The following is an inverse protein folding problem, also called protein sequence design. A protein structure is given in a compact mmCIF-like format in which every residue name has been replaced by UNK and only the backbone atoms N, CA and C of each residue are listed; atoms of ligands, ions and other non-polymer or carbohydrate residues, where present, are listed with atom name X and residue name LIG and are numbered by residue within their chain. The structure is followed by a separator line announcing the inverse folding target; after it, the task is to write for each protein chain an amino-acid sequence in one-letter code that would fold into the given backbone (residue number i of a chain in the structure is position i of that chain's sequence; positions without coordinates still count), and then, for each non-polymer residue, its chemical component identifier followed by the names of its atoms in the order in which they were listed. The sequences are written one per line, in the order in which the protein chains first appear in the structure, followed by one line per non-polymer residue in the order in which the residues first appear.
data_IF_361204082132
#
_entry.id   IF_361204082132
#
_cell.length_a   1.000
_cell.length_b   1.000
_cell.length_c   1.000
_cell.angle_alpha   90.00
_cell.angle_beta   90.00
_cell.angle_gamma   90.00
#
_symmetry.space_group_name_H-M   'P 1'
#
loop_
_entity.id
_entity.type
_entity.pdbx_description
1 polymer ?
#
# COMPACT_ATOMS: atom_id res chain seq x y z
N UNK A 1 16.03 40.93 13.80
CA UNK A 1 16.67 39.84 13.49
C UNK A 1 15.25 38.43 12.73
N UNK A 2 16.13 38.71 11.33
CA UNK A 2 15.49 37.53 10.44
C UNK A 2 16.45 36.33 10.80
N UNK A 3 15.83 35.50 10.19
CA UNK A 3 16.01 34.60 9.01
C UNK A 3 15.17 33.79 8.64
N UNK A 4 14.78 33.62 7.12
CA UNK A 4 13.79 32.94 6.55
C UNK A 4 14.50 31.57 5.70
N UNK A 5 13.66 30.57 5.48
CA UNK A 5 13.87 29.45 4.62
C UNK A 5 14.84 29.17 4.16
N UNK A 6 15.28 28.16 4.68
CA UNK A 6 16.59 26.85 3.85
C UNK A 6 15.60 25.83 4.39
N UNK A 7 15.46 24.63 3.55
CA UNK A 7 15.68 24.62 1.76
C UNK A 7 14.87 23.25 1.23
N UNK A 8 14.25 23.85 0.09
CA UNK A 8 14.44 23.20 -1.23
C UNK A 8 15.35 23.28 -2.09
N UNK A 9 15.61 21.91 -2.60
CA UNK A 9 16.90 21.74 -3.38
C UNK A 9 18.16 21.32 -3.38
N UNK A 10 17.97 19.37 -2.97
CA UNK A 10 19.25 18.65 -3.54
C UNK A 10 18.23 17.43 -4.03
N UNK A 11 18.22 17.19 -5.33
CA UNK A 11 19.76 17.03 -6.40
C UNK A 11 18.94 17.21 -7.51
N UNK A 12 19.57 18.19 -8.58
CA UNK A 12 19.41 17.92 -9.93
C UNK A 12 21.19 18.32 -10.42
N UNK A 13 21.59 17.86 -11.28
CA UNK A 13 22.62 18.12 -12.28
C UNK A 13 23.79 17.12 -11.77
N UNK A 14 24.27 15.94 -12.23
CA UNK A 14 25.47 16.30 -12.80
C UNK A 14 24.99 15.77 -14.52
N UNK A 15 25.73 16.82 -15.80
CA UNK A 15 25.58 16.54 -17.21
C UNK A 15 27.48 16.16 -18.00
N UNK A 16 26.37 15.21 -18.82
CA UNK A 16 27.59 15.94 -20.14
C UNK A 16 28.53 14.31 -20.30
N UNK A 17 28.84 13.97 -21.12
CA UNK A 17 29.86 13.79 -22.56
C UNK A 17 29.16 13.75 -23.47
N UNK A 18 29.23 15.06 -24.56
CA UNK A 18 28.97 14.61 -25.60
C UNK A 18 30.03 14.51 -26.84
N UNK A 19 29.79 13.38 -27.78
CA UNK A 19 30.10 13.47 -29.33
C UNK A 19 28.93 13.36 -30.35
N UNK A 20 28.88 14.47 -31.25
CA UNK A 20 28.24 14.76 -32.16
C UNK A 20 28.84 13.71 -33.61
N UNK A 21 28.35 13.25 -34.40
CA UNK A 21 26.55 13.73 -35.05
C UNK A 21 26.97 13.12 -36.50
N UNK A 22 25.55 12.45 -37.27
CA UNK A 22 25.46 13.12 -38.62
C UNK A 22 24.19 12.25 -38.34
N UNK A 23 23.07 13.09 -39.61
CA UNK A 23 22.05 13.29 -39.99
C UNK A 23 21.88 12.53 -41.60
N UNK A 24 21.38 11.08 -41.44
CA UNK A 24 20.93 11.02 -43.20
C UNK A 24 18.96 11.31 -43.54
N UNK A 25 19.03 11.91 -44.29
CA UNK A 25 17.78 12.20 -44.77
C UNK A 25 16.87 11.43 -45.18
N UNK A 26 15.75 11.68 -45.44
CA UNK A 26 14.53 11.28 -46.19
C UNK A 26 14.69 10.84 -47.38
N UNK A 27 14.40 9.88 -47.81
CA UNK A 27 13.85 9.50 -49.33
C UNK A 27 12.05 9.39 -49.36
N UNK A 28 11.53 9.44 -49.89
CA UNK A 28 10.24 9.06 -50.54
C UNK A 28 10.66 8.07 -51.93
N UNK A 29 10.00 7.40 -52.05
CA UNK A 29 9.66 6.33 -52.82
C UNK A 29 8.53 5.30 -52.45
N UNK A 30 7.60 5.20 -53.74
CA UNK A 30 6.36 4.88 -53.63
C UNK A 30 6.80 3.34 -54.59
N UNK A 31 6.72 2.44 -54.20
CA UNK A 31 5.97 1.42 -55.27
C UNK A 31 5.03 0.56 -54.60
N UNK A 32 4.19 0.31 -55.68
CA UNK A 32 2.74 -0.61 -55.73
C UNK A 32 3.22 -2.22 -55.10
N UNK A 33 2.81 -2.50 -54.52
CA UNK A 33 2.91 -4.35 -54.58
C UNK A 33 1.67 -4.84 -53.75
N UNK A 34 0.57 -5.21 -54.28
CA UNK A 34 -0.43 -6.20 -53.95
C UNK A 34 -0.45 -7.85 -53.90
N UNK A 35 -0.66 -7.80 -52.65
CA UNK A 35 -0.25 -9.18 -51.70
C UNK A 35 -1.29 -9.21 -50.73
N UNK A 36 -2.50 -10.51 -50.25
CA UNK A 36 -3.30 -10.27 -49.72
C UNK A 36 -2.68 -10.00 -47.95
N UNK A 37 -3.16 -9.16 -47.31
CA UNK A 37 -2.05 -8.82 -45.75
C UNK A 37 -3.44 -10.02 -44.93
N UNK A 38 -2.38 -11.01 -44.77
CA UNK A 38 -2.67 -12.19 -43.88
C UNK A 38 -3.36 -12.18 -42.83
N UNK A 39 -4.57 -12.14 -42.56
CA UNK A 39 -5.06 -11.74 -40.82
C UNK A 39 -4.24 -13.23 -39.73
N UNK A 40 -3.35 -12.90 -39.77
CA UNK A 40 -2.35 -13.64 -38.89
C UNK A 40 -1.69 -12.85 -37.21
N UNK A 41 -1.60 -11.34 -37.77
CA UNK A 41 -1.12 -10.84 -36.73
C UNK A 41 -2.46 -10.70 -35.27
N UNK A 42 -3.16 -11.40 -35.38
CA UNK A 42 -4.61 -10.78 -34.49
C UNK A 42 -4.26 -12.31 -33.36
N UNK A 43 -3.90 -13.23 -34.04
CA UNK A 43 -4.07 -14.34 -33.00
C UNK A 43 -2.17 -14.59 -33.00
N UNK A 44 -1.98 -14.30 -33.21
CA UNK A 44 -0.38 -14.60 -32.10
C UNK A 44 0.65 -13.69 -31.62
N UNK A 45 0.47 -12.13 -31.66
CA UNK A 45 0.80 -11.68 -30.58
C UNK A 45 0.09 -11.35 -29.46
N UNK A 46 -1.04 -11.82 -28.87
CA UNK A 46 -1.41 -12.35 -27.74
C UNK A 46 -1.09 -13.53 -26.47
N UNK A 47 -0.19 -14.64 -27.66
CA UNK A 47 -0.14 -16.03 -27.24
C UNK A 47 1.53 -15.47 -26.30
N UNK A 48 2.55 -14.51 -27.30
CA UNK A 48 3.22 -14.40 -26.59
C UNK A 48 3.20 -13.50 -25.26
N UNK A 49 2.05 -12.70 -25.26
CA UNK A 49 1.75 -11.55 -23.96
C UNK A 49 1.22 -12.38 -23.01
N UNK A 50 0.44 -13.27 -23.46
CA UNK A 50 -0.37 -14.32 -22.66
C UNK A 50 1.28 -15.53 -21.77
N UNK A 51 1.77 -15.21 -22.43
CA UNK A 51 3.34 -15.90 -21.67
C UNK A 51 4.25 -15.67 -21.05
N UNK A 52 4.12 -14.30 -21.23
CA UNK A 52 5.10 -13.24 -20.29
C UNK A 52 4.25 -12.46 -19.23
N UNK A 53 2.89 -12.16 -19.43
CA UNK A 53 2.19 -11.91 -18.12
C UNK A 53 2.04 -13.17 -17.15
N UNK A 54 2.53 -12.82 -15.68
CA UNK A 54 2.50 -13.49 -14.52
C UNK A 54 2.05 -12.86 -13.91
N UNK A 55 1.28 -13.52 -12.83
CA UNK A 55 0.87 -12.91 -11.42
C UNK A 55 -0.41 -12.39 -11.15
N UNK A 56 -0.43 -10.90 -10.64
CA UNK A 56 -1.03 -9.70 -10.42
C UNK A 56 -1.09 -9.21 -11.72
N UNK A 57 0.29 -9.05 -12.37
CA UNK A 57 -0.15 -8.32 -13.96
C UNK A 57 -0.77 -8.64 -14.95
N UNK A 58 -0.50 -9.92 -14.88
CA UNK A 58 -1.62 -11.06 -15.86
C UNK A 58 -3.32 -10.91 -15.39
N UNK A 59 -3.50 -10.75 -14.23
CA UNK A 59 -5.05 -10.54 -13.52
C UNK A 59 -5.38 -8.99 -14.05
N UNK A 60 -4.12 -8.04 -13.34
CA UNK A 60 -4.66 -6.60 -13.94
C UNK A 60 -4.65 -6.64 -16.00
N UNK A 61 -4.16 -7.32 -16.35
CA UNK A 61 -4.37 -7.16 -17.83
C UNK A 61 -5.76 -7.71 -18.50
N UNK A 62 -6.29 -8.97 -18.07
CA UNK A 62 -7.06 -9.70 -17.95
C UNK A 62 -8.79 -9.09 -18.01
N UNK A 63 -8.15 -7.94 -16.31
CA UNK A 63 -9.21 -6.87 -16.26
C UNK A 63 -9.65 -6.01 -16.77
N UNK A 64 -8.51 -5.71 -18.02
CA UNK A 64 -8.71 -4.01 -18.97
C UNK A 64 -9.69 -4.29 -19.61
N UNK A 65 -10.05 -3.10 -20.40
CA UNK A 65 -10.82 -2.98 -21.55
C UNK A 65 -10.37 -3.70 -22.66
N UNK A 66 -10.90 -3.70 -23.63
CA UNK A 66 -10.61 -4.71 -24.73
C UNK A 66 -9.42 -3.78 -25.73
N UNK A 67 -10.08 -2.59 -25.73
CA UNK A 67 -9.15 -1.21 -26.33
C UNK A 67 -8.03 -1.00 -25.44
N UNK A 68 -7.62 -0.84 -24.07
CA UNK A 68 -6.64 -1.14 -23.58
C UNK A 68 -5.62 -2.42 -23.77
N UNK A 69 -5.95 -3.19 -23.74
CA UNK A 69 -5.40 -5.01 -24.21
C UNK A 69 -5.17 -4.40 -25.41
N UNK A 70 -5.68 -4.23 -26.29
CA UNK A 70 -4.99 -3.75 -27.78
C UNK A 70 -4.11 -2.73 -28.10
N UNK A 71 -4.07 -1.98 -27.52
CA UNK A 71 -2.96 -0.84 -27.45
C UNK A 71 -2.11 -0.95 -26.63
N UNK A 72 -2.20 -1.42 -25.58
CA UNK A 72 -0.50 -2.45 -25.00
C UNK A 72 -0.11 -3.90 -26.16
N UNK A 73 -1.20 -4.29 -26.69
CA UNK A 73 -0.59 -5.54 -27.59
C UNK A 73 0.33 -4.78 -28.74
N UNK A 74 -0.36 -3.26 -29.64
CA UNK A 74 0.45 -3.09 -30.39
C UNK A 74 1.62 -2.10 -29.93
N UNK A 75 1.87 -1.81 -28.88
CA UNK A 75 2.95 -1.35 -28.38
C UNK A 75 4.59 -2.96 -28.46
N UNK A 76 3.66 -3.76 -27.70
CA UNK A 76 4.30 -5.16 -27.69
C UNK A 76 4.44 -5.86 -29.24
N UNK A 77 3.68 -5.62 -30.12
CA UNK A 77 4.03 -6.23 -31.64
C UNK A 77 4.67 -5.17 -32.83
N UNK A 78 4.71 -3.46 -31.99
CA UNK A 78 5.30 -2.81 -32.80
C UNK A 78 7.28 -3.02 -32.28
N UNK A 79 7.11 -3.50 -31.43
CA UNK A 79 8.69 -3.75 -30.71
C UNK A 79 9.36 -2.59 -30.27
N UNK A 80 7.81 -1.75 -29.54
CA UNK A 80 8.57 -0.79 -28.84
C UNK A 80 8.79 -1.11 -27.70
N UNK A 81 7.73 -1.88 -27.03
CA UNK A 81 7.81 -2.62 -26.00
C UNK A 81 8.11 -4.56 -26.16
N UNK A 82 9.05 -4.57 -24.82
CA UNK A 82 8.43 -6.26 -25.13
C UNK A 82 7.87 -6.85 -24.19
N UNK A 83 7.25 -7.97 -24.62
CA UNK A 83 6.15 -8.71 -23.39
C UNK A 83 6.63 -8.82 -22.07
N UNK A 84 8.15 -8.77 -21.45
CA UNK A 84 8.45 -9.19 -20.42
C UNK A 84 8.51 -7.71 -19.74
N UNK A 85 9.09 -6.56 -20.52
CA UNK A 85 8.93 -5.34 -20.55
C UNK A 85 7.08 -4.94 -19.90
N UNK A 86 6.36 -5.80 -20.24
CA UNK A 86 5.17 -5.22 -20.28
C UNK A 86 4.67 -5.70 -18.85
N UNK A 87 4.91 -7.05 -18.84
CA UNK A 87 4.61 -7.85 -17.42
C UNK A 87 5.34 -6.56 -16.05
N UNK A 88 6.98 -5.99 -16.53
CA UNK A 88 7.44 -5.13 -15.21
C UNK A 88 7.06 -3.60 -15.45
N UNK A 89 6.49 -3.48 -16.39
CA UNK A 89 5.41 -2.24 -16.31
C UNK A 89 4.17 -2.10 -15.46
N UNK A 90 3.45 -3.30 -15.84
CA UNK A 90 2.57 -3.72 -15.02
C UNK A 90 2.79 -3.69 -13.65
N UNK A 91 3.59 -4.48 -13.46
CA UNK A 91 3.70 -4.63 -11.88
C UNK A 91 4.19 -3.83 -11.12
N UNK A 92 4.66 -2.75 -12.07
CA UNK A 92 5.53 -1.42 -11.57
C UNK A 92 4.54 -0.31 -10.78
N UNK A 93 3.23 -0.49 -12.13
CA UNK A 93 2.25 -0.09 -11.45
C UNK A 93 1.27 -0.18 -10.34
N UNK A 94 1.21 -1.70 -10.34
CA UNK A 94 0.47 -2.26 -9.67
C UNK A 94 1.39 -1.65 -7.81
N UNK A 95 2.13 -2.16 -7.78
CA UNK A 95 3.48 -2.00 -6.58
C UNK A 95 3.44 -0.06 -6.32
N UNK A 96 3.36 0.31 -7.20
CA UNK A 96 3.14 1.74 -6.97
C UNK A 96 1.92 1.83 -6.04
N UNK A 97 1.12 1.69 -6.92
CA UNK A 97 -1.17 2.24 -6.28
C UNK A 97 -0.97 1.69 -5.14
N UNK A 98 -0.42 0.32 -4.64
CA UNK A 98 -1.06 -0.56 -3.55
C UNK A 98 0.00 0.06 -2.77
N UNK A 99 0.96 0.87 -3.16
CA UNK A 99 1.47 1.72 -1.69
C UNK A 99 1.10 3.00 -1.42
N UNK A 100 0.67 3.03 -2.28
CA UNK A 100 -0.35 5.15 -2.08
C UNK A 100 -1.67 4.33 -1.83
N UNK A 101 -2.33 3.56 -2.30
CA UNK A 101 -3.87 2.87 -1.48
C UNK A 101 -3.20 2.59 0.26
N UNK A 102 -2.01 2.15 0.57
CA UNK A 102 -1.99 1.48 1.77
C UNK A 102 -1.92 2.66 2.82
N UNK A 103 -1.02 3.89 2.09
CA UNK A 103 -0.65 4.90 2.92
C UNK A 103 -2.28 5.54 3.34
N UNK A 104 -2.71 5.56 2.28
CA UNK A 104 -4.06 6.47 1.94
C UNK A 104 -5.14 6.12 3.26
N UNK A 105 -5.02 4.61 3.22
CA UNK A 105 -5.63 3.85 4.27
C UNK A 105 -5.30 4.19 5.60
N UNK A 106 -4.25 4.48 5.93
CA UNK A 106 -3.41 5.02 6.87
C UNK A 106 -3.53 6.82 7.70
N UNK A 107 -3.83 7.13 6.54
CA UNK A 107 -4.01 8.64 6.57
C UNK A 107 -5.37 8.70 6.79
N UNK A 108 -6.21 8.24 6.11
CA UNK A 108 -7.75 8.28 6.41
C UNK A 108 -8.16 8.01 8.00
N UNK A 109 -7.56 6.79 8.43
CA UNK A 109 -7.87 5.94 9.87
C UNK A 109 -7.41 7.21 11.14
N UNK A 110 -6.05 7.80 10.61
CA UNK A 110 -4.95 8.92 11.28
C UNK A 110 -6.36 10.31 11.11
N UNK A 111 -6.76 10.81 10.31
CA UNK A 111 -7.45 11.88 9.76
C UNK A 111 -8.91 11.68 11.16
N UNK A 112 -9.34 10.21 10.71
CA UNK A 112 -10.95 10.02 11.69
C UNK A 112 -10.74 10.23 13.21
N UNK A 113 -9.29 9.83 13.09
CA UNK A 113 -8.48 9.81 15.18
C UNK A 113 -8.44 11.40 15.09
N UNK A 114 -8.16 12.13 14.61
CA UNK A 114 -8.55 14.12 14.79
C UNK A 114 -9.57 14.63 14.45
N UNK A 115 -10.60 13.68 14.56
CA UNK A 115 -11.99 14.46 14.59
C UNK A 115 -12.63 14.69 16.03
N UNK A 116 -13.61 15.69 16.33
CA UNK A 116 -13.84 15.52 17.50
C UNK A 116 -14.28 14.65 18.34
N UNK A 117 -15.08 13.63 17.36
CA UNK A 117 -15.75 12.26 18.09
C UNK A 117 -14.29 11.53 18.53
N UNK A 118 -12.96 11.53 17.41
CA UNK A 118 -12.13 10.95 17.54
C UNK A 118 -11.34 10.87 18.94
N UNK A 119 -11.15 12.41 18.95
CA UNK A 119 -10.63 12.88 20.37
C UNK A 119 -11.17 12.49 21.55
N UNK A 120 -12.82 12.40 21.80
CA UNK A 120 -13.65 12.28 22.77
C UNK A 120 -13.43 10.65 23.22
N UNK A 121 -13.17 10.43 21.61
CA UNK A 121 -13.31 8.69 21.82
C UNK A 121 -11.57 8.50 22.80
N UNK A 122 -10.86 9.22 21.83
CA UNK A 122 -9.00 8.66 23.38
C UNK A 122 -9.23 9.30 24.29
N UNK A 123 -9.66 9.99 24.68
CA UNK A 123 -9.80 10.81 26.23
C UNK A 123 -10.80 9.92 27.20
N UNK A 124 -11.63 9.05 26.62
CA UNK A 124 -12.65 8.24 27.16
C UNK A 124 -11.60 7.24 26.91
N UNK A 125 -11.07 6.46 26.26
CA UNK A 125 -9.91 5.33 26.08
C UNK A 125 -8.52 5.52 27.36
N UNK A 126 -8.11 7.06 27.13
CA UNK A 126 -6.80 7.16 28.68
C UNK A 126 -7.79 7.02 29.79
N UNK A 127 -8.78 7.89 29.94
CA UNK A 127 -9.53 7.81 31.38
C UNK A 127 -9.82 6.08 31.51
N UNK A 128 -10.39 5.60 30.67
CA UNK A 128 -10.40 3.64 31.31
C UNK A 128 -9.31 3.34 31.68
N UNK A 129 -7.99 3.52 30.67
CA UNK A 129 -6.71 2.87 31.06
C UNK A 129 -6.10 3.71 32.13
N UNK A 130 -6.37 5.01 32.63
CA UNK A 130 -5.80 5.32 33.73
C UNK A 130 -6.51 4.74 35.11
N UNK A 131 -8.10 4.68 34.71
CA UNK A 131 -8.54 4.08 35.76
C UNK A 131 -8.25 2.19 36.33
N UNK A 132 -7.98 1.25 35.13
CA UNK A 132 -7.45 0.61 35.22
C UNK A 132 -5.73 -0.03 36.23
N UNK A 133 -5.19 1.26 35.64
CA UNK A 133 -3.98 1.40 36.41
C UNK A 133 -3.95 1.75 37.74
N UNK A 134 -4.83 2.78 38.02
CA UNK A 134 -5.35 2.99 39.60
C UNK A 134 -6.36 1.90 40.78
N UNK A 135 -6.85 0.89 39.60
CA UNK A 135 -7.83 -0.35 40.39
C UNK A 135 -7.16 -0.76 41.16
N UNK A 136 -5.50 -1.46 39.60
CA UNK A 136 -4.88 -2.29 39.82
C UNK A 136 -3.62 -1.99 40.78
N UNK A 137 -3.38 -0.87 41.08
CA UNK A 137 -2.11 -0.05 41.85
C UNK A 137 -2.69 0.03 43.60
N UNK A 138 -3.97 0.51 43.67
CA UNK A 138 -4.67 0.35 44.73
C UNK A 138 -5.46 -0.86 45.33
N UNK A 139 -5.47 -1.65 44.19
CA UNK A 139 -5.83 -2.99 44.91
C UNK A 139 -4.55 -4.07 45.27
N UNK A 140 -3.14 -3.81 44.70
CA UNK A 140 -2.19 -4.23 44.94
C UNK A 140 -1.83 -3.82 46.83
N UNK A 141 -1.87 -2.63 46.67
CA UNK A 141 -1.77 -1.62 47.69
C UNK A 141 -2.65 -2.55 49.45
N UNK A 142 -4.29 -2.71 49.14
CA UNK A 142 -4.83 -3.49 49.83
C UNK A 142 -4.70 -5.10 50.12
N UNK A 143 -3.72 -5.62 49.28
CA UNK A 143 -3.69 -7.14 49.09
C UNK A 143 -2.65 -7.31 50.14
N UNK A 144 -1.79 -6.49 50.03
CA UNK A 144 -0.32 -6.41 50.75
C UNK A 144 -0.79 -5.80 52.44
N UNK A 145 -1.95 -5.76 53.18
CA UNK A 145 -1.99 -4.96 54.14
C UNK A 145 -2.23 -6.69 54.95
N UNK A 146 -1.17 -6.30 55.97
CA UNK A 146 -1.25 -6.94 57.07
C UNK A 146 -2.50 -7.33 57.59
N UNK A 147 -2.15 -9.07 57.97
CA UNK A 147 -3.80 -9.54 58.43
C UNK A 147 -4.90 -10.05 57.69
N UNK A 148 -4.59 -10.04 56.52
CA UNK A 148 -5.94 -10.07 55.37
C UNK A 148 -5.79 -11.66 55.69
N UNK A 149 -7.36 -12.45 55.36
CA UNK A 149 -7.39 -14.03 55.24
C UNK A 149 -6.94 -14.40 53.97
N UNK A 150 -6.82 -15.41 53.41
CA UNK A 150 -6.62 -16.25 52.49
C UNK A 150 -8.04 -16.03 51.75
N UNK A 151 -8.94 -16.15 52.55
CA UNK A 151 -10.50 -15.94 51.66
C UNK A 151 -10.61 -14.88 51.15
N UNK A 152 -10.78 -14.02 51.85
CA UNK A 152 -10.53 -12.38 51.67
C UNK A 152 -9.56 -11.95 50.26
N UNK A 153 -8.51 -12.04 50.37
CA UNK A 153 -7.79 -12.49 49.18
C UNK A 153 -8.00 -13.37 47.68
N UNK A 154 -8.67 -14.14 48.01
CA UNK A 154 -9.50 -15.17 46.91
C UNK A 154 -10.81 -14.23 46.38
N UNK A 155 -11.39 -13.56 46.99
CA UNK A 155 -12.72 -12.83 47.01
C UNK A 155 -12.27 -11.63 46.32
N UNK A 156 -11.28 -11.24 46.78
CA UNK A 156 -10.85 -9.53 46.18
C UNK A 156 -10.12 -9.81 44.41
N UNK A 157 -9.43 -11.01 44.60
CA UNK A 157 -8.94 -11.27 43.44
C UNK A 157 -9.90 -11.57 42.39
N UNK A 158 -11.11 -11.77 42.57
CA UNK A 158 -11.98 -12.58 41.51
C UNK A 158 -12.83 -11.46 41.27
N UNK A 159 -13.22 -10.20 42.50
CA UNK A 159 -14.03 -9.22 41.87
C UNK A 159 -12.99 -8.29 41.02
N UNK A 160 -11.18 -7.79 41.30
CA UNK A 160 -10.92 -7.66 40.30
C UNK A 160 -11.06 -7.70 38.55
N UNK A 161 -10.71 -9.06 38.96
CA UNK A 161 -10.98 -10.28 37.29
C UNK A 161 -12.12 -9.59 36.30
N UNK A 162 -13.11 -9.67 37.59
CA UNK A 162 -14.66 -8.93 36.62
C UNK A 162 -14.25 -7.86 36.21
N UNK A 163 -14.27 -6.50 37.28
CA UNK A 163 -13.90 -5.28 36.95
C UNK A 163 -12.88 -4.76 36.14
N UNK A 164 -11.79 -5.79 36.13
CA UNK A 164 -10.61 -5.45 34.97
C UNK A 164 -11.19 -6.01 33.71
N UNK A 165 -12.33 -7.21 33.54
CA UNK A 165 -12.97 -7.47 32.32
C UNK A 165 -13.97 -6.90 31.84
N UNK A 166 -14.54 -5.96 32.67
CA UNK A 166 -15.91 -4.83 32.44
C UNK A 166 -15.18 -3.38 31.48
N UNK A 167 -13.88 -3.57 32.26
CA UNK A 167 -12.90 -2.42 31.65
C UNK A 167 -12.33 -2.40 30.19
N UNK A 168 -11.82 -3.82 30.07
CA UNK A 168 -10.85 -4.04 28.82
C UNK A 168 -12.51 -4.37 27.57
N UNK A 169 -13.54 -5.03 28.65
CA UNK A 169 -15.03 -4.99 27.33
C UNK A 169 -15.28 -3.64 26.53
N UNK A 170 -15.42 -2.64 27.44
CA UNK A 170 -15.46 -1.08 27.34
C UNK A 170 -14.36 -0.63 26.58
N UNK A 171 -13.52 -0.89 26.74
CA UNK A 171 -11.80 -0.79 26.11
C UNK A 171 -12.17 -1.29 24.72
N UNK A 172 -12.58 -2.21 24.45
CA UNK A 172 -12.44 -3.02 22.90
C UNK A 172 -13.67 -2.45 22.23
N UNK A 173 -14.85 -2.46 22.84
CA UNK A 173 -15.60 -1.41 22.36
C UNK A 173 -15.56 -0.39 21.49
N UNK A 174 -14.28 0.82 22.40
CA UNK A 174 -13.73 1.81 21.62
C UNK A 174 -12.82 2.17 20.63
N UNK A 175 -12.08 0.57 20.80
CA UNK A 175 -11.14 0.44 20.04
C UNK A 175 -11.25 0.27 18.44
N UNK A 176 -12.69 0.09 17.97
CA UNK A 176 -12.92 -0.51 17.24
C UNK A 176 -12.48 0.79 15.39
N UNK A 177 -12.26 1.85 16.02
CA UNK A 177 -12.32 2.72 14.94
C UNK A 177 -11.56 4.36 15.34
N UNK A 178 -10.74 4.74 14.47
CA UNK A 178 -10.00 6.10 14.70
C UNK A 178 -8.96 6.06 15.68
N UNK A 179 -8.00 4.63 16.56
CA UNK A 179 -7.32 4.58 17.29
C UNK A 179 -6.05 5.15 16.40
N UNK A 180 -5.00 6.44 17.52
CA UNK A 180 -4.19 6.88 16.78
C UNK A 180 -2.86 5.66 17.03
N UNK A 181 -3.01 4.30 17.43
CA UNK A 181 -2.34 3.51 18.13
C UNK A 181 -2.45 2.27 17.10
N UNK A 182 -3.26 2.77 15.38
CA UNK A 182 -2.59 1.69 14.46
C UNK A 182 -1.19 1.84 13.91
N UNK A 183 0.20 1.21 14.50
CA UNK A 183 1.04 1.21 13.76
C UNK A 183 0.59 0.78 12.50
N UNK A 184 0.70 1.44 11.24
CA UNK A 184 0.70 1.23 9.83
C UNK A 184 2.52 0.79 9.80
N UNK A 185 2.60 -0.76 9.41
CA UNK A 185 4.03 -0.77 9.32
C UNK A 185 3.96 -1.81 7.93
N UNK A 186 4.40 -1.21 6.77
CA UNK A 186 4.76 -1.54 5.85
C UNK A 186 6.37 -2.53 5.62
N UNK A 187 6.18 -3.74 5.53
CA UNK A 187 7.61 -4.52 5.77
C UNK A 187 8.79 -4.16 4.67
N UNK A 188 10.09 -3.16 4.99
CA UNK A 188 10.78 -2.64 4.04
C UNK A 188 11.11 -3.69 3.33
N UNK A 189 11.29 -3.43 1.77
CA UNK A 189 11.51 -4.15 0.60
C UNK A 189 10.54 -5.58 0.37
N UNK A 190 9.36 -5.45 0.88
CA UNK A 190 7.82 -6.42 0.79
C UNK A 190 7.78 -6.29 -1.21
N UNK A 191 8.06 -7.18 -1.82
CA UNK A 191 8.28 -6.93 -2.97
C UNK A 191 6.39 -6.98 -3.74
N UNK A 192 5.77 -7.04 -3.27
CA UNK A 192 4.39 -6.42 -3.76
C UNK A 192 3.55 -5.21 -3.10
N UNK A 193 4.79 -4.44 -3.14
CA UNK A 193 4.95 -3.25 -3.15
C UNK A 193 6.07 -2.28 -3.06
N UNK A 194 7.68 -3.05 -3.47
CA UNK A 194 8.70 -1.97 -3.74
C UNK A 194 8.90 -2.41 -5.51
N UNK A 195 8.69 -1.74 -6.04
CA UNK A 195 9.10 -2.25 -7.76
C UNK A 195 10.80 -2.26 -7.97
N UNK A 196 11.47 -3.28 -8.56
CA UNK A 196 12.45 -3.07 -8.87
C UNK A 196 13.00 -2.17 -9.88
N UNK A 197 14.21 -1.83 -9.98
CA UNK A 197 14.68 -1.09 -11.18
C UNK A 197 14.20 -1.56 -12.45
N UNK A 198 14.33 -2.91 -13.09
CA UNK A 198 13.89 -2.59 -14.33
C UNK A 198 12.63 -2.32 -14.53
N UNK A 199 11.31 -2.66 -13.11
CA UNK A 199 9.98 -2.63 -13.11
C UNK A 199 10.05 -1.17 -13.26
N UNK A 200 10.74 -0.71 -12.55
CA UNK A 200 10.24 1.13 -12.86
C UNK A 200 10.85 1.88 -14.20
N UNK A 201 12.04 1.40 -14.86
CA UNK A 201 12.69 1.61 -15.84
C UNK A 201 11.01 1.22 -16.83
N UNK A 202 10.80 0.17 -17.00
CA UNK A 202 9.74 -0.57 -17.76
C UNK A 202 8.58 0.11 -17.70
N UNK A 203 7.83 0.03 -16.33
CA UNK A 203 7.21 1.60 -16.38
C UNK A 203 6.83 3.01 -16.75
N UNK A 204 8.44 3.54 -16.81
CA UNK A 204 8.62 4.68 -17.29
C UNK A 204 8.56 4.54 -18.75
N UNK A 205 9.02 3.79 -19.47
CA UNK A 205 8.55 3.53 -20.83
C UNK A 205 7.22 3.52 -21.67
N UNK A 206 6.67 2.96 -20.51
CA UNK A 206 4.95 3.01 -21.11
C UNK A 206 4.43 3.74 -21.13
N UNK A 207 4.84 4.86 -20.17
CA UNK A 207 4.56 5.89 -20.03
C UNK A 207 5.26 7.24 -21.17
N UNK A 208 5.69 6.96 -21.60
CA UNK A 208 6.88 7.71 -22.70
C UNK A 208 6.57 7.09 -24.01
N UNK A 209 5.77 6.07 -23.82
CA UNK A 209 5.13 5.58 -24.89
C UNK A 209 3.80 6.13 -25.26
N UNK A 210 3.44 6.99 -24.30
CA UNK A 210 2.07 7.65 -24.11
C UNK A 210 0.96 6.94 -23.80
N UNK A 211 1.07 5.56 -23.24
CA UNK A 211 -0.10 5.13 -22.80
C UNK A 211 -0.62 5.54 -21.73
N UNK A 212 -1.86 5.67 -21.62
CA UNK A 212 -2.54 6.44 -20.57
C UNK A 212 -4.32 6.07 -21.11
N UNK A 213 -4.74 5.49 -20.10
CA UNK A 213 -6.48 5.01 -20.00
C UNK A 213 -6.97 4.82 -18.76
N UNK A 214 -7.65 5.90 -18.78
CA UNK A 214 -9.05 6.01 -17.58
C UNK A 214 -9.34 4.84 -16.95
N UNK A 215 -9.79 4.01 -17.78
CA UNK A 215 -10.38 2.21 -17.63
C UNK A 215 -9.41 2.00 -16.62
N UNK A 216 -7.91 1.82 -17.47
CA UNK A 216 -6.34 1.32 -16.88
C UNK A 216 -6.23 1.50 -15.23
N UNK A 217 -6.24 2.96 -15.45
CA UNK A 217 -5.98 3.35 -14.16
C UNK A 217 -7.46 3.39 -12.92
N UNK A 218 -8.68 2.83 -13.40
CA UNK A 218 -9.91 2.99 -12.46
C UNK A 218 -9.81 1.09 -12.05
N UNK A 219 -9.37 0.14 -12.74
CA UNK A 219 -9.02 -1.10 -12.88
C UNK A 219 -7.75 -1.46 -11.64
N UNK A 220 -6.63 -0.48 -12.32
CA UNK A 220 -5.46 -0.30 -11.33
C UNK A 220 -6.01 0.00 -10.04
N UNK A 221 -6.62 1.04 -9.53
CA UNK A 221 -7.10 1.80 -8.23
C UNK A 221 -7.74 0.98 -7.68
N UNK A 222 -8.30 -0.18 -8.47
CA UNK A 222 -9.62 -0.84 -7.09
C UNK A 222 -8.63 -2.21 -6.77
N UNK A 223 -8.15 -2.72 -7.49
CA UNK A 223 -7.29 -3.77 -7.34
C UNK A 223 -6.42 -3.71 -6.40
N UNK A 224 -5.28 -2.44 -6.40
CA UNK A 224 -4.45 -1.87 -5.50
C UNK A 224 -5.04 -1.41 -3.87
N UNK A 225 -6.37 -0.69 -3.75
CA UNK A 225 -7.23 -0.49 -2.94
C UNK A 225 -7.90 -2.41 -2.35
N UNK A 226 -8.28 -3.17 -2.89
CA UNK A 226 -8.65 -4.10 -2.75
C UNK A 226 -7.57 -5.23 -2.02
N UNK A 227 -6.27 -5.32 -2.36
CA UNK A 227 -4.90 -5.77 -1.89
C UNK A 227 -4.91 -4.61 -0.77
N UNK A 228 -4.33 -3.45 -0.76
CA UNK A 228 -4.07 -2.79 0.30
C UNK A 228 -5.16 -3.41 1.37
N UNK A 229 -6.37 -3.20 1.55
CA UNK A 229 -7.38 -3.49 2.57
C UNK A 229 -6.98 -4.89 3.18
N UNK A 230 -6.85 -5.76 2.36
CA UNK A 230 -6.82 -7.20 2.77
C UNK A 230 -5.09 -7.28 3.59
N UNK A 231 -4.30 -6.65 2.98
CA UNK A 231 -2.94 -6.44 3.75
C UNK A 231 -3.16 -6.21 4.72
N UNK A 232 -3.86 -4.93 5.03
CA UNK A 232 -4.43 -4.51 5.91
C UNK A 232 -4.88 -5.03 7.79
N UNK A 233 -5.94 -6.26 6.83
CA UNK A 233 -6.42 -6.92 7.59
C UNK A 233 -5.79 -8.00 7.92
N UNK A 234 -4.42 -8.61 7.45
CA UNK A 234 -3.99 -10.02 7.35
C UNK A 234 -2.36 -9.39 8.35
N UNK A 235 -1.28 -8.23 7.76
CA UNK A 235 -0.49 -8.20 8.37
C UNK A 235 0.22 -6.77 8.30
N UNK A 236 -0.63 -6.03 7.76
CA UNK A 236 -0.08 -4.19 8.54
C UNK A 236 -1.00 -3.78 9.67
N UNK A 237 -1.33 -4.19 10.41
CA UNK A 237 -1.74 -3.66 11.17
C UNK A 237 -0.93 -4.31 12.96
N UNK A 238 0.09 -4.05 13.13
CA UNK A 238 0.79 -4.30 14.37
C UNK A 238 -0.48 -3.93 15.75
N UNK A 239 -1.38 -5.05 16.20
CA UNK A 239 -2.05 -4.39 17.09
C UNK A 239 -0.91 -4.10 18.33
N UNK A 240 -0.54 -3.40 19.05
CA UNK A 240 -0.05 -3.00 20.56
C UNK A 240 -0.65 -3.91 21.47
N UNK A 241 -0.62 -4.97 21.50
CA UNK A 241 -1.10 -6.11 22.53
C UNK A 241 -0.23 -5.27 23.57
N UNK A 242 -0.84 -4.78 24.66
CA UNK A 242 -0.36 -4.16 26.17
C UNK A 242 0.56 -5.75 26.82
N UNK A 243 1.54 -6.40 26.11
CA UNK A 243 1.87 -7.42 26.64
C UNK A 243 2.49 -7.27 28.00
N UNK A 244 1.99 -7.68 29.08
CA UNK A 244 2.66 -7.49 30.23
C UNK A 244 3.78 -7.54 30.34
N UNK A 245 4.69 -6.43 30.77
CA UNK A 245 5.93 -6.38 31.31
C UNK A 245 5.90 -6.62 33.08
N UNK A 246 5.77 -7.97 33.01
CA UNK A 246 6.21 -8.16 34.70
C UNK A 246 7.33 -9.28 33.86
N UNK A 247 8.78 -8.30 34.05
CA UNK A 247 9.97 -9.41 34.76
C UNK A 247 9.79 -9.57 36.36
#
# INVERSE_FOLDING_TARGET
MGISDVSASLFQATAAASVQAKPAAAKAGATDGSGPASSKTDKVDLSDLASALKGDALDLFKNLSADDRTSLGKLVSSGALSADELNDALSSALKSERKKAFWQSAREDAEAGRTPDGAARQQSMKAISDRMESELESRRAAMDRPGMSPQDRLAALSKLSADLKDMQDSWDQLAGIGMPMKAYTLKGGDERFFATSKEQAAGQKLKDLGFHSGTFDKVLLGQSKDFAQKYLSEEGTSQMTLRNANK
#
